data_IF_756197279804
#
_entry.id   IF_756197279804
#
_cell.length_a   1.000
_cell.length_b   1.000
_cell.length_c   1.000
_cell.angle_alpha   90.00
_cell.angle_beta   90.00
_cell.angle_gamma   90.00
#
_symmetry.space_group_name_H-M   'P 1'
#
loop_
_entity.id
_entity.type
_entity.pdbx_description
1 polymer ?
#
# COMPACT_ATOMS: atom_id res chain seq x y z
N UNK A 1 -16.90 10.21 4.55
CA UNK A 1 -15.69 10.61 3.99
C UNK A 1 -15.37 10.27 2.50
N UNK A 2 -15.29 10.85 1.42
CA UNK A 2 -14.98 10.65 0.25
C UNK A 2 -13.53 10.33 0.18
N UNK A 3 -13.09 9.08 -0.03
CA UNK A 3 -11.72 8.33 -0.22
C UNK A 3 -11.00 9.51 -1.47
N UNK A 4 -10.04 10.42 -0.85
CA UNK A 4 -9.59 11.11 -1.41
C UNK A 4 -8.99 10.11 -2.58
N UNK A 5 -8.87 10.64 -3.88
CA UNK A 5 -8.43 9.53 -5.22
C UNK A 5 -7.09 9.21 -4.85
N UNK A 6 -6.66 8.14 -4.92
CA UNK A 6 -5.15 7.33 -4.26
C UNK A 6 -4.12 8.50 -5.13
N UNK A 7 -3.00 8.34 -4.78
CA UNK A 7 -1.92 9.14 -5.35
C UNK A 7 -1.13 8.68 -6.51
N UNK A 8 -1.77 7.24 -7.10
CA UNK A 8 -1.14 6.48 -8.24
C UNK A 8 -1.65 7.88 -9.51
N UNK A 9 -0.10 8.18 -10.12
CA UNK A 9 -0.88 9.50 -11.16
C UNK A 9 -1.86 9.19 -11.67
N UNK A 10 -2.89 10.37 -11.78
CA UNK A 10 -3.73 9.90 -13.01
C UNK A 10 -2.96 9.67 -14.33
N UNK A 11 -1.72 10.55 -14.69
CA UNK A 11 -1.21 10.21 -15.61
C UNK A 11 -0.91 8.66 -16.68
N UNK A 12 -0.66 8.14 -15.62
CA UNK A 12 -0.26 6.60 -15.69
C UNK A 12 -1.88 6.14 -16.10
N UNK A 13 -3.11 5.97 -15.37
CA UNK A 13 -4.38 5.39 -16.07
C UNK A 13 -4.24 5.68 -17.44
N UNK A 14 -4.43 6.84 -17.81
CA UNK A 14 -4.65 7.54 -19.38
C UNK A 14 -3.54 7.45 -20.28
N UNK A 15 -2.28 6.70 -19.63
CA UNK A 15 -0.96 6.83 -20.38
C UNK A 15 -1.14 5.07 -20.35
N UNK A 16 -1.69 4.57 -19.83
CA UNK A 16 -2.12 2.82 -20.40
C UNK A 16 -2.86 2.51 -21.36
N UNK A 17 -2.01 1.44 -22.53
CA UNK A 17 -2.88 0.87 -23.52
C UNK A 17 -2.63 -0.45 -22.98
N UNK A 18 -4.14 -1.05 -23.86
CA UNK A 18 -4.17 -2.08 -24.16
C UNK A 18 -4.86 -2.57 -25.23
N UNK A 19 -3.54 -3.61 -25.60
CA UNK A 19 -3.88 -3.62 -26.70
C UNK A 19 -4.39 -5.32 -27.39
N UNK A 20 -5.53 -5.21 -28.04
CA UNK A 20 -6.81 -6.34 -28.54
C UNK A 20 -5.50 -7.35 -28.71
N UNK A 21 -6.28 -8.99 -28.78
CA UNK A 21 -5.63 -9.64 -29.44
C UNK A 21 -5.02 -10.01 -31.33
N UNK A 22 -5.85 -9.06 -32.08
CA UNK A 22 -5.93 -9.33 -33.06
C UNK A 22 -4.95 -7.76 -33.97
N UNK A 23 -4.77 -6.61 -32.32
CA UNK A 23 -4.17 -5.80 -32.76
C UNK A 23 -2.12 -5.51 -32.42
N UNK A 24 -1.98 -6.61 -32.27
CA UNK A 24 -0.09 -6.92 -31.34
C UNK A 24 0.56 -6.06 -31.98
N UNK A 25 0.74 -6.20 -33.63
CA UNK A 25 1.55 -5.87 -34.56
C UNK A 25 1.87 -4.71 -34.65
N UNK A 26 0.84 -3.27 -34.24
CA UNK A 26 0.77 -1.98 -34.35
C UNK A 26 1.53 -1.10 -33.67
N UNK A 27 1.24 -1.68 -32.47
CA UNK A 27 2.36 -0.91 -31.15
C UNK A 27 3.73 -0.89 -30.71
N UNK A 28 4.01 -2.52 -30.78
CA UNK A 28 5.10 -2.36 -30.99
C UNK A 28 6.28 -1.74 -32.01
N UNK A 29 5.61 -0.60 -32.84
CA UNK A 29 6.15 0.26 -33.89
C UNK A 29 6.35 1.62 -32.98
N UNK A 30 5.20 2.04 -31.75
CA UNK A 30 5.36 3.18 -31.04
C UNK A 30 6.99 3.73 -30.58
N UNK A 31 7.49 4.46 -30.87
CA UNK A 31 8.74 4.39 -30.22
C UNK A 31 8.68 4.77 -29.14
N UNK A 32 7.38 5.37 -28.56
CA UNK A 32 7.29 6.06 -26.86
C UNK A 32 6.36 5.16 -26.33
N UNK A 33 5.70 4.12 -26.72
CA UNK A 33 5.12 3.01 -25.92
C UNK A 33 5.89 2.23 -25.47
N UNK A 34 5.92 1.68 -24.03
CA UNK A 34 7.13 0.74 -23.53
C UNK A 34 5.84 -0.64 -22.97
N UNK A 35 6.34 -1.18 -23.03
CA UNK A 35 5.88 -2.79 -22.78
C UNK A 35 5.79 -3.19 -21.20
N UNK A 36 4.99 -3.15 -20.65
CA UNK A 36 4.75 -3.05 -19.18
C UNK A 36 4.80 -4.79 -18.46
N UNK A 37 3.70 -5.36 -19.32
CA UNK A 37 3.43 -6.65 -19.22
C UNK A 37 2.25 -7.19 -20.37
N UNK A 38 2.27 -8.66 -20.35
CA UNK A 38 1.87 -9.43 -21.56
C UNK A 38 1.36 -8.25 -22.72
N UNK A 39 0.45 -7.58 -23.07
CA UNK A 39 -0.46 -7.10 -23.88
C UNK A 39 -0.90 -5.20 -23.39
N UNK A 40 -0.27 -5.24 -21.85
CA UNK A 40 -0.41 -3.64 -21.66
C UNK A 40 1.18 -2.94 -21.98
N UNK A 41 0.81 -1.62 -22.11
CA UNK A 41 1.46 -0.84 -23.03
C UNK A 41 1.74 0.55 -22.30
N UNK A 42 2.31 1.38 -21.56
CA UNK A 42 2.59 2.40 -21.47
C UNK A 42 3.28 3.44 -22.58
N UNK A 43 2.07 4.42 -22.51
CA UNK A 43 2.79 5.50 -23.72
C UNK A 43 3.36 6.70 -23.04
N UNK A 44 4.82 6.88 -23.04
CA UNK A 44 5.07 8.10 -22.29
C UNK A 44 4.89 9.14 -22.97
N UNK A 45 4.58 9.44 -24.43
CA UNK A 45 3.85 10.92 -24.75
C UNK A 45 2.53 10.98 -23.76
N UNK A 46 2.04 10.00 -23.57
CA UNK A 46 0.66 11.09 -22.59
C UNK A 46 0.90 10.75 -21.30
N UNK A 47 2.18 10.61 -20.62
CA UNK A 47 2.96 10.70 -19.52
C UNK A 47 3.04 12.22 -18.83
N UNK A 48 3.67 12.57 -19.96
CA UNK A 48 4.20 14.19 -20.26
C UNK A 48 5.66 14.21 -19.31
N UNK A 49 6.03 15.11 -19.44
CA UNK A 49 7.49 15.23 -18.36
C UNK A 49 7.53 14.58 -17.34
N UNK A 50 7.74 13.58 -16.89
CA UNK A 50 8.19 12.56 -15.74
C UNK A 50 9.19 12.63 -14.82
N UNK A 51 9.52 13.51 -14.07
CA UNK A 51 10.65 13.81 -13.51
C UNK A 51 11.41 12.01 -13.00
N UNK A 52 13.01 11.96 -13.16
CA UNK A 52 13.35 10.97 -12.85
C UNK A 52 13.46 9.85 -10.99
N UNK A 53 12.90 10.57 -10.29
CA UNK A 53 12.09 9.98 -9.26
C UNK A 53 10.96 9.78 -9.36
N UNK A 54 10.54 10.29 -10.03
CA UNK A 54 8.64 9.25 -10.52
C UNK A 54 8.78 8.19 -11.63
N UNK A 55 9.87 8.05 -11.78
CA UNK A 55 9.63 6.35 -12.63
C UNK A 55 9.19 5.41 -11.78
N UNK A 56 9.98 5.35 -10.52
CA UNK A 56 9.36 3.91 -9.68
C UNK A 56 8.37 3.90 -9.65
N UNK A 57 7.39 4.85 -9.60
CA UNK A 57 6.21 4.83 -8.50
C UNK A 57 5.40 4.49 -10.20
N UNK A 58 5.66 5.64 -11.16
CA UNK A 58 5.28 5.21 -12.49
C UNK A 58 4.85 3.92 -12.96
N UNK A 59 6.11 3.06 -12.73
CA UNK A 59 6.59 1.24 -13.29
C UNK A 59 5.39 0.67 -11.96
N UNK A 60 6.08 1.18 -11.41
CA UNK A 60 4.42 0.40 -9.93
C UNK A 60 3.31 0.36 -10.49
N UNK A 61 2.62 1.61 -10.67
CA UNK A 61 0.93 1.94 -10.79
C UNK A 61 0.99 1.20 -12.19
N UNK A 62 1.63 1.20 -13.16
CA UNK A 62 1.20 0.58 -14.03
C UNK A 62 1.07 -0.96 -13.82
N UNK A 63 2.14 -1.65 -13.29
CA UNK A 63 2.79 -2.75 -12.85
C UNK A 63 1.29 -3.29 -12.10
N UNK A 64 0.38 -2.75 -11.30
CA UNK A 64 -0.77 -2.40 -10.72
C UNK A 64 -2.43 -2.45 -11.34
N UNK A 65 -2.24 -1.47 -12.18
CA UNK A 65 -2.95 -1.43 -13.51
C UNK A 65 -3.04 -2.93 -14.50
N UNK A 66 -2.01 -3.27 -14.86
CA UNK A 66 -2.02 -4.25 -15.81
C UNK A 66 -2.28 -5.67 -14.62
N UNK A 67 -2.11 -5.87 -13.43
CA UNK A 67 -2.78 -6.77 -12.50
C UNK A 67 -3.91 -6.86 -12.43
N UNK A 68 -4.57 -5.83 -12.40
CA UNK A 68 -5.56 -5.25 -12.33
C UNK A 68 -6.87 -6.21 -13.52
N UNK A 69 -6.18 -5.54 -14.76
CA UNK A 69 -6.57 -5.57 -15.60
C UNK A 69 -6.78 -7.07 -16.43
N UNK A 70 -5.73 -8.16 -15.60
CA UNK A 70 -6.21 -9.55 -16.48
C UNK A 70 -6.48 -10.18 -15.19
N UNK A 71 -6.80 -10.04 -13.95
CA UNK A 71 -7.17 -10.77 -12.95
C UNK A 71 -8.07 -9.71 -12.06
N UNK A 72 -9.67 -9.14 -12.41
CA UNK A 72 -10.47 -8.63 -12.15
C UNK A 72 -10.89 -8.80 -10.80
N UNK A 73 -10.56 -9.79 -10.35
CA UNK A 73 -11.08 -10.05 -8.85
C UNK A 73 -9.91 -9.71 -7.80
N UNK A 74 -9.03 -9.45 -8.52
CA UNK A 74 -7.63 -9.26 -7.23
C UNK A 74 -7.90 -8.06 -6.54
N UNK A 75 -7.56 -7.51 -5.57
CA UNK A 75 -7.18 -6.33 -4.73
C UNK A 75 -5.93 -6.11 -4.65
N UNK A 76 -5.33 -5.11 -4.33
CA UNK A 76 -4.07 -4.47 -4.08
C UNK A 76 -4.52 -4.48 -2.62
N UNK A 77 -2.83 -4.96 -1.91
CA UNK A 77 -3.34 -4.99 -0.47
C UNK A 77 -2.43 -4.69 0.82
N UNK A 78 -2.23 -4.36 1.74
CA UNK A 78 -1.41 -4.23 2.68
C UNK A 78 -0.18 -2.73 2.21
N UNK A 79 0.84 -2.68 2.36
CA UNK A 79 1.61 -1.84 1.96
C UNK A 79 1.46 -0.95 0.14
N UNK A 80 0.92 -2.28 -0.48
CA UNK A 80 0.56 -1.54 -1.86
C UNK A 80 -0.65 -0.75 -1.97
N UNK A 81 -1.35 -0.94 -1.09
CA UNK A 81 -2.67 -0.39 -1.22
C UNK A 81 -2.86 1.21 -0.43
N UNK A 82 -1.94 0.84 1.16
CA UNK A 82 -1.34 2.21 1.39
C UNK A 82 -1.06 3.55 0.78
N UNK A 83 0.11 2.63 0.25
CA UNK A 83 0.65 3.72 -1.02
C UNK A 83 0.22 4.25 -2.35
N UNK A 84 -1.00 3.45 -2.48
CA UNK A 84 -2.07 3.76 -3.71
C UNK A 84 -2.83 4.73 -2.85
N UNK A 85 -3.31 4.73 -1.83
CA UNK A 85 -3.69 5.67 -1.17
C UNK A 85 -3.61 7.01 -0.78
N UNK A 86 -2.25 7.12 -1.04
CA UNK A 86 -1.27 7.90 -0.33
C UNK A 86 -0.61 7.95 0.58
N UNK A 87 -1.25 7.19 1.50
CA UNK A 87 -0.58 6.96 2.63
C UNK A 87 0.60 6.27 3.40
N UNK A 88 1.00 5.91 2.42
CA UNK A 88 2.39 5.97 2.51
C UNK A 88 3.53 6.31 1.07
N UNK A 89 4.25 7.40 1.87
CA UNK A 89 4.90 8.21 0.90
C UNK A 89 5.56 7.46 -0.09
N UNK A 90 6.57 6.60 0.66
CA UNK A 90 7.41 5.83 -0.44
C UNK A 90 6.95 4.28 -1.00
N UNK A 91 6.93 3.86 -2.18
CA UNK A 91 6.75 3.15 -3.25
C UNK A 91 7.00 1.62 -2.58
N UNK A 92 6.22 1.05 -2.23
CA UNK A 92 6.51 -0.59 -1.67
C UNK A 92 7.52 -1.44 -2.43
N UNK A 93 8.98 -1.74 -1.53
CA UNK A 93 9.93 -2.33 -2.25
C UNK A 93 9.04 -3.82 -2.44
N UNK A 94 9.28 -4.15 -3.63
CA UNK A 94 9.36 -5.60 -4.14
C UNK A 94 9.43 -6.46 -2.56
N UNK A 95 8.50 -7.19 -2.65
CA UNK A 95 7.28 -8.29 -3.78
C UNK A 95 5.96 -7.23 -3.57
N UNK A 96 5.13 -6.63 -4.90
CA UNK A 96 4.11 -6.04 -5.02
C UNK A 96 2.72 -7.34 -4.40
N UNK A 97 2.17 -6.84 -3.18
CA UNK A 97 0.94 -7.34 -2.85
C UNK A 97 -0.46 -7.68 -2.81
N UNK A 98 -1.04 -8.25 -3.46
CA UNK A 98 -2.11 -8.32 -4.00
C UNK A 98 -2.71 -9.86 -3.04
N UNK A 99 -4.34 -9.42 -3.23
CA UNK A 99 -5.06 -10.82 -2.36
C UNK A 99 -6.14 -11.14 -3.70
N UNK A 100 -6.50 -12.46 -3.72
CA UNK A 100 -7.02 -12.91 -4.35
C UNK A 100 -8.12 -14.04 -4.05
N UNK A 101 -9.73 -13.89 -4.49
CA UNK A 101 -10.53 -14.82 -3.56
C UNK A 101 -10.92 -16.21 -4.00
N UNK A 102 -9.62 -16.53 -5.00
CA UNK A 102 -9.47 -18.22 -5.61
C UNK A 102 -8.14 -18.12 -5.19
N UNK A 103 -7.32 -19.66 -5.02
CA UNK A 103 -6.18 -19.97 -5.28
C UNK A 103 -5.56 -18.90 -6.77
N UNK A 104 -4.38 -18.37 -6.75
CA UNK A 104 -3.52 -17.81 -8.01
C UNK A 104 -2.15 -17.91 -8.11
N UNK A 105 -1.95 -18.82 -9.16
CA UNK A 105 -0.35 -19.23 -9.38
C UNK A 105 0.51 -17.66 -9.55
N UNK A 106 1.84 -18.22 -8.94
CA UNK A 106 2.88 -16.53 -9.01
C UNK A 106 2.68 -16.03 -10.53
N UNK A 107 2.41 -14.81 -10.07
CA UNK A 107 2.03 -13.88 -11.71
C UNK A 107 3.85 -13.29 -11.28
N UNK A 108 4.90 -13.84 -12.79
CA UNK A 108 5.87 -13.41 -13.62
C UNK A 108 5.36 -11.90 -14.05
N UNK A 109 5.81 -10.63 -13.59
CA UNK A 109 6.07 -9.53 -14.53
C UNK A 109 7.49 -9.32 -15.00
N UNK A 110 7.16 -8.99 -15.98
CA UNK A 110 8.70 -9.00 -16.69
C UNK A 110 9.43 -7.58 -16.31
N UNK A 111 11.15 -7.33 -16.62
CA UNK A 111 11.40 -6.16 -16.56
C UNK A 111 11.16 -4.94 -17.62
N UNK A 112 11.22 -4.22 -16.88
CA UNK A 112 10.63 -2.96 -17.65
C UNK A 112 12.07 -2.20 -17.72
N UNK A 113 12.19 -1.20 -18.79
CA UNK A 113 13.21 -0.43 -19.09
C UNK A 113 12.59 1.42 -19.44
N UNK A 114 12.71 2.36 -18.75
CA UNK A 114 12.21 3.72 -19.29
C UNK A 114 13.88 4.37 -19.36
N UNK A 115 14.35 5.13 -20.12
CA UNK A 115 15.35 5.68 -20.20
C UNK A 115 16.41 4.89 -20.35
N UNK A 116 17.39 5.47 -18.76
CA UNK A 116 18.09 4.79 -18.23
C UNK A 116 17.96 3.73 -16.98
N UNK A 117 16.27 3.90 -16.71
CA UNK A 117 16.03 3.14 -15.26
C UNK A 117 15.47 1.80 -15.94
N UNK A 118 16.79 0.93 -15.12
CA UNK A 118 15.77 -0.25 -15.79
C UNK A 118 15.35 -1.29 -14.34
N UNK A 119 14.36 -1.91 -14.84
CA UNK A 119 13.43 -2.52 -13.43
C UNK A 119 13.50 -3.48 -13.56
N UNK A 120 13.41 -4.88 -12.61
CA UNK A 120 13.90 -5.87 -12.96
C UNK A 120 12.50 -6.89 -12.97
N UNK A 121 12.04 -8.20 -13.53
CA UNK A 121 11.19 -8.61 -13.36
C UNK A 121 10.69 -8.95 -11.92
N UNK A 122 9.48 -8.86 -11.62
CA UNK A 122 8.88 -9.06 -10.30
C UNK A 122 8.23 -10.56 -10.31
N UNK A 123 8.35 -11.27 -9.64
CA UNK A 123 7.38 -12.25 -9.22
C UNK A 123 6.29 -12.21 -7.29
N UNK A 124 5.12 -11.73 -8.72
CA UNK A 124 3.96 -11.44 -7.40
C UNK A 124 3.00 -12.92 -7.12
N UNK A 125 3.33 -12.60 -5.87
CA UNK A 125 2.38 -14.48 -5.00
C UNK A 125 0.96 -14.10 -4.50
N UNK A 126 -0.09 -14.00 -5.46
CA UNK A 126 -1.54 -13.41 -4.82
C UNK A 126 -1.81 -14.41 -3.31
N UNK A 127 -2.34 -13.40 -2.66
CA UNK A 127 -2.55 -14.13 -1.39
C UNK A 127 -4.08 -14.47 -1.63
N UNK A 128 -4.38 -15.59 -1.19
CA UNK A 128 -5.43 -16.20 -1.13
C UNK A 128 -6.64 -15.65 0.45
N UNK A 129 -7.62 -14.60 0.31
CA UNK A 129 -8.32 -14.29 1.08
C UNK A 129 -9.41 -14.06 0.66
N UNK A 130 -10.75 -13.77 1.65
CA UNK A 130 -11.97 -13.57 1.41
C UNK A 130 -12.38 -12.19 0.89
N UNK A 131 -12.23 -11.19 0.14
CA UNK A 131 -12.37 -9.85 -0.28
C UNK A 131 -13.39 -9.24 -0.08
N UNK A 132 -14.32 -9.99 0.35
CA UNK A 132 -16.10 -9.68 0.54
C UNK A 132 -16.47 -8.28 1.07
N UNK A 133 -15.76 -7.75 1.73
CA UNK A 133 -15.96 -6.31 2.70
C UNK A 133 -15.17 -5.32 2.97
N UNK A 134 -14.41 -5.75 2.23
CA UNK A 134 -12.85 -4.94 3.01
C UNK A 134 -12.12 -4.55 1.62
N UNK A 135 -12.81 -4.12 0.76
CA UNK A 135 -11.98 -3.20 -0.83
C UNK A 135 -13.44 -2.45 -1.12
N UNK A 136 -12.58 -1.28 -1.49
CA UNK A 136 -12.96 -0.17 -2.20
C UNK A 136 -12.61 -0.11 -3.63
N UNK A 137 -13.38 0.06 -4.75
CA UNK A 137 -12.78 0.67 -6.02
C UNK A 137 -12.68 1.68 -6.34
N UNK A 138 -11.82 2.05 -6.55
CA UNK A 138 -10.22 3.07 -6.80
C UNK A 138 -10.04 3.36 -8.31
N UNK A 139 -11.07 3.26 -9.21
CA UNK A 139 -10.58 3.90 -10.57
C UNK A 139 -10.14 2.62 -11.11
N UNK A 140 -11.03 1.66 -11.27
CA UNK A 140 -10.69 0.18 -11.98
C UNK A 140 -9.90 -0.68 -10.89
N UNK A 141 -9.41 0.09 -9.99
CA UNK A 141 -8.35 -1.19 -8.73
C UNK A 141 -9.31 -1.20 -7.64
N UNK A 142 -9.52 -2.60 -7.46
CA UNK A 142 -9.78 -3.15 -6.15
C UNK A 142 -9.17 -3.28 -4.87
N UNK A 143 -8.81 -1.58 -4.23
CA UNK A 143 -7.90 -1.57 -3.26
C UNK A 143 -8.40 -1.54 -1.61
N UNK A 144 -7.84 -2.66 -0.94
CA UNK A 144 -8.12 -2.78 0.50
C UNK A 144 -8.43 -1.87 1.36
N UNK A 145 -8.93 -1.57 2.35
CA UNK A 145 -9.64 -0.52 2.80
C UNK A 145 -8.48 -0.03 3.81
N UNK A 146 -8.42 1.07 4.51
CA UNK A 146 -7.44 1.69 4.88
C UNK A 146 -6.91 0.68 6.41
N UNK A 147 -7.94 0.31 6.81
CA UNK A 147 -7.77 -0.56 8.93
C UNK A 147 -7.80 -1.86 8.38
N UNK A 148 -7.75 -2.10 7.11
CA UNK A 148 -7.28 -3.71 6.79
C UNK A 148 -6.20 -3.82 6.12
N UNK A 149 -5.68 -2.96 5.36
CA UNK A 149 -4.32 -2.59 4.72
C UNK A 149 -3.30 -2.29 5.89
N UNK A 150 -3.60 -2.01 6.71
CA UNK A 150 -2.77 -1.13 7.98
C UNK A 150 -2.62 -2.82 9.18
N UNK A 151 -3.55 -3.42 8.82
CA UNK A 151 -3.79 -4.62 9.96
C UNK A 151 -2.59 -5.70 8.44
N UNK A 152 -3.30 -5.83 7.73
CA UNK A 152 -2.12 -6.15 6.79
C UNK A 152 -0.63 -6.49 6.73
N UNK A 153 -0.60 -4.88 6.91
CA UNK A 153 1.09 -4.57 6.61
C UNK A 153 1.58 -4.89 8.24
N UNK A 154 0.84 -4.51 9.51
CA UNK A 154 1.18 -4.97 11.10
C UNK A 154 1.67 -6.79 10.88
N UNK A 155 0.95 -7.36 10.18
CA UNK A 155 1.00 -9.20 10.48
C UNK A 155 1.90 -9.86 9.24
N UNK A 156 2.11 -9.00 8.21
CA UNK A 156 3.05 -9.38 7.00
C UNK A 156 4.03 -8.89 6.71
N UNK A 157 4.58 -7.53 7.13
CA UNK A 157 5.93 -7.40 7.12
C UNK A 157 6.98 -8.37 7.98
N UNK A 158 8.05 -8.41 7.08
CA UNK A 158 9.33 -9.22 7.69
C UNK A 158 9.98 -7.90 8.82
N UNK A 159 10.22 -6.84 8.38
CA UNK A 159 10.16 -5.67 9.28
C UNK A 159 9.51 -5.26 10.18
N UNK A 160 9.10 -5.42 11.56
CA UNK A 160 7.97 -5.01 12.34
C UNK A 160 8.23 -3.42 12.77
N UNK A 161 10.13 -3.18 13.25
CA UNK A 161 10.09 -2.12 13.53
C UNK A 161 9.51 -0.73 12.41
N UNK A 162 9.60 -1.54 10.86
CA UNK A 162 9.41 -0.78 9.70
C UNK A 162 7.67 -0.14 9.78
N UNK A 163 7.09 -1.61 9.89
CA UNK A 163 5.40 -1.69 10.16
C UNK A 163 4.77 -0.70 11.31
N UNK A 164 5.72 -0.96 12.38
CA UNK A 164 5.15 0.02 13.65
C UNK A 164 5.79 1.32 13.08
N UNK A 165 6.54 2.00 12.66
CA UNK A 165 6.68 3.31 12.50
C UNK A 165 5.68 3.66 11.23
N UNK A 166 5.87 2.58 10.30
CA UNK A 166 4.42 3.26 9.40
C UNK A 166 3.06 3.84 9.97
N UNK A 167 2.92 2.68 10.66
CA UNK A 167 1.58 3.00 11.35
C UNK A 167 1.65 4.25 12.80
N UNK A 168 2.28 4.34 12.74
CA UNK A 168 2.23 5.56 14.19
C UNK A 168 2.30 6.96 13.07
N UNK A 169 3.05 6.84 11.90
CA UNK A 169 2.66 8.04 11.12
C UNK A 169 1.81 7.79 10.16
N UNK A 170 0.81 7.61 10.00
CA UNK A 170 -0.42 6.93 9.45
C UNK A 170 -1.68 6.88 10.27
N UNK A 171 -1.21 6.94 11.76
CA UNK A 171 -2.04 7.25 12.69
C UNK A 171 -2.32 8.43 13.36
N UNK A 172 -0.82 9.33 12.96
CA UNK A 172 -0.87 10.85 13.25
C UNK A 172 -1.63 11.35 12.00
N UNK A 173 -1.38 11.30 10.57
CA UNK A 173 -2.41 11.76 9.58
C UNK A 173 -3.65 11.84 9.79
N UNK A 174 -4.06 10.29 9.83
CA UNK A 174 -5.24 9.83 9.94
C UNK A 174 -6.76 10.43 10.63
N UNK A 175 -6.32 10.60 12.11
CA UNK A 175 -6.43 10.99 13.33
C UNK A 175 -6.50 12.41 14.16
N UNK A 176 -5.86 12.98 12.44
CA UNK A 176 -5.42 14.55 12.60
C UNK A 176 -5.01 15.22 13.82
N UNK A 177 -3.57 14.46 14.79
CA UNK A 177 -3.32 14.40 15.90
C UNK A 177 -2.83 15.61 16.25
N UNK A 178 -3.55 16.72 17.38
CA UNK A 178 -2.89 17.49 17.54
C UNK A 178 -2.35 18.09 19.12
N UNK A 179 -1.26 18.53 18.77
CA UNK A 179 -0.68 18.00 20.15
C UNK A 179 -1.11 19.72 21.32
N UNK A 180 -1.88 20.08 20.66
CA UNK A 180 -2.82 21.42 21.03
C UNK A 180 -3.55 21.20 21.79
N UNK A 181 -4.56 20.26 21.37
CA UNK A 181 -5.62 19.77 21.69
C UNK A 181 -5.80 18.15 22.23
N UNK A 182 -4.86 17.64 23.07
CA UNK A 182 -5.02 16.24 23.33
C UNK A 182 -5.57 15.42 23.93
N UNK A 183 -6.71 16.12 24.63
CA UNK A 183 -8.00 14.81 25.03
C UNK A 183 -8.44 14.82 24.04
N UNK A 184 -8.71 15.62 22.33
CA UNK A 184 -9.53 15.04 21.35
C UNK A 184 -8.62 14.04 20.43
N UNK A 185 -7.45 14.43 20.57
CA UNK A 185 -6.46 13.99 19.79
C UNK A 185 -6.16 12.13 20.50
N UNK A 186 -6.45 11.98 21.58
CA UNK A 186 -6.45 10.62 22.40
C UNK A 186 -7.21 9.87 22.27
N UNK A 187 -8.69 10.68 22.10
CA UNK A 187 -10.13 10.10 21.91
C UNK A 187 -10.08 9.26 20.42
N UNK A 188 -9.66 10.42 19.70
CA UNK A 188 -9.57 9.80 18.16
C UNK A 188 -8.51 8.75 17.59
N UNK A 189 -7.48 8.81 18.57
CA UNK A 189 -6.52 7.73 18.25
C UNK A 189 -6.90 6.07 18.96
N UNK A 190 -7.47 6.25 20.40
CA UNK A 190 -8.22 5.15 20.61
C UNK A 190 -9.88 4.27 19.49
N UNK A 191 -10.33 5.55 19.10
CA UNK A 191 -10.95 5.12 17.87
C UNK A 191 -10.37 4.12 16.64
N UNK A 192 -9.30 5.06 16.47
CA UNK A 192 -8.85 4.70 15.47
C UNK A 192 -8.21 3.00 15.52
N UNK A 193 -7.32 2.70 17.11
CA UNK A 193 -6.99 1.52 17.50
C UNK A 193 -7.88 0.94 17.75
N UNK A 194 -9.56 0.79 17.95
CA UNK A 194 -10.74 0.30 17.96
C UNK A 194 -10.89 -0.26 16.45
N UNK A 195 -10.78 0.54 15.61
CA UNK A 195 -11.40 -0.10 14.07
C UNK A 195 -9.93 -1.10 13.51
N UNK A 196 -8.52 -0.59 14.16
CA UNK A 196 -7.73 -2.00 13.55
C UNK A 196 -8.03 -3.04 14.53
N UNK A 197 -8.15 -3.07 15.52
CA UNK A 197 -8.79 -4.27 16.33
C UNK A 197 -9.46 -4.98 15.96
N UNK A 198 -11.03 -4.05 15.36
CA UNK A 198 -12.01 -4.77 14.25
C UNK A 198 -11.79 -5.73 13.33
N UNK A 199 -10.84 -5.08 12.60
CA UNK A 199 -10.22 -6.03 11.37
C UNK A 199 -8.83 -6.91 11.96
N UNK A 200 -8.69 -6.87 12.91
CA UNK A 200 -7.52 -7.76 13.28
C UNK A 200 -8.88 -8.94 13.86
N UNK A 201 -9.63 -9.10 14.89
CA UNK A 201 -10.72 -10.01 15.34
C UNK A 201 -11.11 -10.82 13.75
N UNK A 202 -11.57 -9.48 13.23
CA UNK A 202 -12.27 -10.59 11.55
C UNK A 202 -11.67 -11.08 11.32
N UNK A 203 -10.04 -10.83 11.02
CA UNK A 203 -9.15 -12.22 10.37
C UNK A 203 -9.37 -13.77 10.70
N UNK A 204 -9.92 -13.88 12.07
CA UNK A 204 -9.89 -14.95 13.05
C UNK A 204 -8.79 -15.43 14.06
N UNK A 205 -9.02 -16.45 14.52
CA UNK A 205 -7.64 -16.77 15.74
C UNK A 205 -6.45 -17.19 15.15
N UNK A 206 -6.45 -18.08 14.18
CA UNK A 206 -5.78 -18.63 13.02
C UNK A 206 -4.97 -18.02 12.35
N UNK A 207 -5.11 -16.67 11.78
CA UNK A 207 -4.61 -15.91 11.22
C UNK A 207 -3.39 -16.04 11.08
N UNK A 208 -2.15 -15.95 10.50
CA UNK A 208 -0.99 -15.53 10.44
C UNK A 208 0.08 -14.30 11.06
N UNK A 209 0.69 -14.28 11.90
CA UNK A 209 1.35 -13.41 12.70
C UNK A 209 0.56 -12.57 13.18
N UNK A 210 -0.98 -13.31 13.53
CA UNK A 210 -1.51 -12.41 14.58
C UNK A 210 -1.40 -11.89 15.47
N UNK A 211 -0.51 -12.14 16.29
CA UNK A 211 0.13 -11.90 17.60
C UNK A 211 1.33 -10.76 17.01
N UNK A 212 1.89 -10.76 16.35
CA UNK A 212 2.85 -9.42 15.86
C UNK A 212 1.95 -8.44 15.93
N UNK A 213 0.83 -8.67 14.64
CA UNK A 213 -0.10 -7.50 14.59
C UNK A 213 -0.57 -6.57 15.75
N UNK A 214 -1.00 -7.51 17.01
CA UNK A 214 -1.85 -7.36 17.95
C UNK A 214 -0.72 -6.45 18.93
N UNK A 215 0.16 -7.08 18.58
CA UNK A 215 1.66 -6.15 19.43
C UNK A 215 1.65 -4.28 18.67
N UNK A 216 1.76 -4.54 17.70
CA UNK A 216 1.95 -3.11 17.18
C UNK A 216 0.98 -2.43 17.27
N UNK A 217 -0.45 -2.97 16.94
CA UNK A 217 -2.11 -2.24 17.73
C UNK A 217 -1.78 -1.64 18.95
N UNK A 218 -1.22 -2.78 19.44
CA UNK A 218 -1.22 -2.51 20.77
C UNK A 218 -0.52 -0.64 21.30
N UNK A 219 0.62 -1.13 20.91
CA UNK A 219 1.58 -0.54 21.23
C UNK A 219 2.28 1.47 20.56
N UNK A 220 1.39 1.01 19.47
CA UNK A 220 1.81 2.26 18.37
C UNK A 220 0.96 3.79 19.00
N UNK A 221 1.44 4.76 18.68
CA UNK A 221 1.53 5.93 18.93
C UNK A 221 0.96 6.90 17.68
N UNK A 222 -0.28 7.87 17.60
CA UNK A 222 -0.62 8.62 17.05
C UNK A 222 -0.11 9.91 17.45
N UNK A 223 0.62 10.13 18.49
CA UNK A 223 1.35 11.40 18.95
C UNK A 223 2.83 11.79 18.71
N UNK A 224 3.50 10.49 17.76
CA UNK A 224 4.55 10.52 17.31
C UNK A 224 4.53 11.73 15.52
N UNK A 225 5.08 12.71 15.89
CA UNK A 225 5.04 13.46 15.27
C UNK A 225 5.94 13.06 13.57
N UNK A 226 7.15 12.15 14.02
CA UNK A 226 8.40 12.51 13.23
C UNK A 226 8.59 10.47 13.27
N UNK A 227 9.49 9.95 11.93
CA UNK A 227 9.50 8.08 12.09
C UNK A 227 10.39 8.38 13.18
N UNK A 228 11.72 9.70 13.41
CA UNK A 228 12.42 8.74 14.25
C UNK A 228 12.02 8.85 16.03
N UNK A 229 10.84 9.44 16.49
CA UNK A 229 10.15 9.46 17.12
C UNK A 229 9.36 7.81 17.30
N UNK A 230 8.57 7.77 16.18
CA UNK A 230 8.21 6.05 16.03
C UNK A 230 9.29 5.40 16.33
N UNK A 231 10.19 5.10 16.13
CA UNK A 231 11.79 4.13 16.27
C UNK A 231 12.02 4.49 17.56
N UNK A 232 12.17 5.46 18.35
CA UNK A 232 12.45 5.42 19.32
C UNK A 232 11.62 4.61 20.82
N UNK A 233 10.04 4.99 19.87
CA UNK A 233 9.33 4.53 21.12
C UNK A 233 9.01 2.97 20.30
N UNK A 234 9.56 2.41 19.61
CA UNK A 234 9.63 0.94 19.24
C UNK A 234 10.37 0.26 19.85
N UNK A 235 11.66 0.91 19.76
CA UNK A 235 13.10 0.13 21.14
C UNK A 235 12.89 0.09 22.29
N UNK A 236 12.14 1.40 23.13
CA UNK A 236 12.13 1.61 24.48
C UNK A 236 10.41 0.50 24.73
N UNK A 237 9.72 0.07 23.37
CA UNK A 237 8.28 -1.12 23.93
C UNK A 237 9.36 -2.34 23.65
N UNK A 238 10.07 -2.53 23.02
CA UNK A 238 10.64 -3.60 22.66
C UNK A 238 11.58 -4.18 23.85
N UNK A 239 11.94 -2.88 24.70
CA UNK A 239 12.99 -2.89 25.75
C UNK A 239 11.89 -3.36 26.95
N UNK A 240 10.34 -3.33 26.46
CA UNK A 240 9.69 -3.65 27.78
C UNK A 240 9.32 -2.36 28.44
N UNK A 241 9.35 -0.87 28.54
CA UNK A 241 8.78 -0.32 28.99
C UNK A 241 7.46 0.14 28.23
N UNK A 242 6.20 -0.29 29.07
CA UNK A 242 4.83 -0.14 28.42
C UNK A 242 3.91 0.91 29.12
N UNK A 243 3.51 1.51 28.35
CA UNK A 243 2.70 2.69 28.98
C UNK A 243 3.10 4.36 28.37
N UNK A 244 4.32 3.78 27.61
CA UNK A 244 4.75 5.41 27.39
C UNK A 244 3.65 5.73 26.08
N UNK A 245 3.80 7.24 26.48
CA UNK A 245 2.86 7.72 25.26
C UNK A 245 3.56 9.40 25.01
N UNK A 246 3.95 9.31 23.77
CA UNK A 246 4.34 10.64 23.76
C UNK A 246 3.17 11.96 23.74
N UNK A 247 3.98 12.91 24.19
CA UNK A 247 2.93 14.20 24.69
C UNK A 247 2.26 14.07 25.38
N UNK A 248 2.90 14.09 26.84
CA UNK A 248 1.73 14.17 28.11
C UNK A 248 1.41 15.14 28.28
N UNK A 249 0.18 15.66 28.64
CA UNK A 249 -0.10 17.12 29.87
C UNK A 249 0.89 17.08 31.23
N UNK A 250 1.51 18.02 30.68
CA UNK A 250 2.45 18.09 32.39
C UNK A 250 1.41 19.16 33.14
#
# INVERSE_FOLDING_TARGET
GSLEAPSLPRAVERALIRVPRSSHHGLTKTPTAIRIAGRTYLDLARLGNIAAVQVPEVVLAARLYHLAYTHRSMAVTGQCALWATGRASDPPVPPITIATPKPTRPIKLPAVTIGSHRFPPVTVKPRHVHLSTHVADARGLLIENLESAQVTVARTSNNPRAAFTQLCMIGHVYTHFDNFHLPVSRGNEEAWKFLLERELKALGNRAHRRAQARWIIDHVDAGCASPGEARLLYELCVAGLTGLQTLVEV
#
